data_IF_249432830198
#
_entry.id   IF_249432830198
#
_cell.length_a   1.000
_cell.length_b   1.000
_cell.length_c   1.000
_cell.angle_alpha   90.00
_cell.angle_beta   90.00
_cell.angle_gamma   90.00
#
_symmetry.space_group_name_H-M   'P 1'
#
loop_
_entity.id
_entity.type
_entity.pdbx_description
1 polymer ?
#
# COMPACT_ATOMS: atom_id res chain seq x y z
N UNK A 1 -26.79 16.71 -37.50
CA UNK A 1 -25.21 17.71 -36.79
C UNK A 1 -24.32 16.90 -36.35
N UNK A 2 -23.46 16.81 -36.58
CA UNK A 2 -22.53 16.73 -35.57
C UNK A 2 -21.97 17.45 -35.06
N UNK A 3 -22.05 17.18 -33.58
CA UNK A 3 -21.03 17.55 -32.59
C UNK A 3 -20.49 16.71 -31.51
N UNK A 4 -19.29 16.07 -31.76
CA UNK A 4 -18.69 15.40 -30.67
C UNK A 4 -17.94 16.05 -29.61
N UNK A 5 -18.65 16.19 -28.37
CA UNK A 5 -17.31 16.88 -27.62
C UNK A 5 -17.00 15.65 -27.09
N UNK A 6 -15.02 15.88 -27.60
CA UNK A 6 -14.03 15.08 -27.42
C UNK A 6 -13.91 15.24 -25.46
N UNK A 7 -13.62 14.46 -24.95
CA UNK A 7 -13.54 14.14 -23.50
C UNK A 7 -12.16 14.11 -23.22
N UNK A 8 -11.76 15.49 -22.68
CA UNK A 8 -9.80 15.76 -22.57
C UNK A 8 -9.07 14.15 -22.05
N UNK A 9 -8.54 14.15 -22.77
CA UNK A 9 -6.83 13.21 -22.55
C UNK A 9 -6.77 12.61 -20.89
N UNK A 10 -6.62 11.22 -20.49
CA UNK A 10 -6.58 10.22 -19.10
C UNK A 10 -5.20 10.27 -19.04
N UNK A 11 -4.86 11.65 -18.42
CA UNK A 11 -3.49 12.50 -17.86
C UNK A 11 -4.01 11.93 -15.95
N UNK A 12 -4.29 10.94 -15.82
CA UNK A 12 -4.94 10.40 -14.76
C UNK A 12 -3.46 9.23 -14.39
N UNK A 13 -2.67 9.47 -13.59
CA UNK A 13 -1.67 8.60 -13.05
C UNK A 13 -1.95 7.23 -12.92
N UNK A 14 -2.10 6.14 -13.73
CA UNK A 14 -2.76 5.14 -13.30
C UNK A 14 -2.02 4.31 -12.59
N UNK A 15 -1.63 4.62 -11.06
CA UNK A 15 -0.90 3.97 -10.42
C UNK A 15 -2.04 3.35 -9.66
N UNK A 16 -2.83 1.76 -10.32
CA UNK A 16 -3.14 0.83 -9.21
C UNK A 16 -4.60 0.92 -8.49
N UNK A 17 -5.75 1.35 -9.58
CA UNK A 17 -6.88 0.73 -9.04
C UNK A 17 -7.29 -0.42 -9.22
N UNK A 18 -6.67 -1.58 -8.82
CA UNK A 18 -8.04 -2.36 -7.39
C UNK A 18 -9.12 -2.84 -7.94
N UNK A 19 -8.89 -3.59 -9.19
CA UNK A 19 -9.75 -4.67 -10.29
C UNK A 19 -9.46 -5.62 -9.57
N UNK A 20 -10.42 -6.30 -8.39
CA UNK A 20 -11.07 -7.22 -8.74
C UNK A 20 -10.37 -8.77 -8.68
N UNK A 21 -9.21 -8.94 -8.89
CA UNK A 21 -8.83 -10.38 -9.18
C UNK A 21 -7.50 -10.36 -8.19
N UNK A 22 -8.00 -11.27 -7.04
CA UNK A 22 -7.47 -11.86 -5.69
C UNK A 22 -6.53 -12.86 -6.26
N UNK A 23 -5.92 -12.96 -6.89
CA UNK A 23 -4.37 -14.20 -6.78
C UNK A 23 -3.51 -14.10 -6.00
N UNK A 24 -3.51 -14.49 -4.67
CA UNK A 24 -2.97 -14.49 -3.52
C UNK A 24 -1.64 -14.99 -3.89
N UNK A 25 0.03 -14.29 -3.81
CA UNK A 25 0.85 -14.12 -4.23
C UNK A 25 2.19 -15.03 -3.17
N UNK A 26 2.41 -16.55 -3.58
CA UNK A 26 2.94 -17.04 -2.58
C UNK A 26 4.39 -16.41 -3.22
N UNK A 27 5.58 -17.11 -2.04
CA UNK A 27 6.62 -16.63 -2.45
C UNK A 27 7.60 -15.44 -1.88
N UNK A 28 8.69 -14.68 -2.70
CA UNK A 28 9.60 -13.91 -2.11
C UNK A 28 8.79 -12.69 -1.89
N UNK A 29 8.78 -12.14 -0.97
CA UNK A 29 8.65 -10.52 -1.01
C UNK A 29 9.72 -9.61 -1.85
N UNK A 30 8.96 -8.75 -2.94
CA UNK A 30 10.03 -7.98 -3.77
C UNK A 30 10.62 -6.68 -2.90
N UNK A 31 12.27 -6.76 -2.85
CA UNK A 31 12.83 -5.98 -2.19
C UNK A 31 12.90 -4.64 -2.98
N UNK A 32 12.74 -3.45 -2.25
CA UNK A 32 13.17 -2.37 -3.27
C UNK A 32 14.24 -1.24 -2.31
N UNK A 33 15.06 -1.60 -2.82
CA UNK A 33 16.28 -0.79 -1.87
C UNK A 33 16.21 1.00 -1.47
N UNK A 34 15.48 1.57 -2.64
CA UNK A 34 15.19 2.98 -2.93
C UNK A 34 14.08 3.15 -1.65
N UNK A 35 13.11 2.30 -1.60
CA UNK A 35 11.86 2.75 -1.31
C UNK A 35 11.99 1.97 0.67
N UNK A 36 12.27 1.01 0.88
CA UNK A 36 13.31 0.71 2.35
C UNK A 36 13.92 2.05 2.70
N UNK A 37 15.05 2.77 2.04
CA UNK A 37 15.51 3.88 2.54
C UNK A 37 14.77 5.22 2.56
N UNK A 38 13.98 5.61 1.95
CA UNK A 38 12.77 6.45 2.13
C UNK A 38 12.15 6.51 2.85
N UNK A 39 11.58 5.12 3.59
CA UNK A 39 10.64 4.65 4.37
C UNK A 39 11.10 4.65 6.12
N UNK A 40 12.89 5.29 6.16
CA UNK A 40 13.55 5.02 7.27
C UNK A 40 13.71 6.71 7.57
N UNK A 41 13.90 7.44 6.31
CA UNK A 41 14.31 8.80 6.28
C UNK A 41 13.31 9.53 6.21
N UNK A 42 12.86 10.24 5.08
CA UNK A 42 11.29 11.08 4.35
C UNK A 42 10.10 10.46 5.21
N UNK A 43 9.87 9.38 4.87
CA UNK A 43 8.71 8.51 5.64
C UNK A 43 8.97 8.69 6.75
N UNK A 44 9.95 8.74 7.91
CA UNK A 44 9.32 8.46 9.33
C UNK A 44 8.95 9.91 9.81
N UNK A 45 9.65 10.96 9.54
CA UNK A 45 9.21 12.06 9.68
C UNK A 45 8.13 12.54 9.36
N UNK A 46 7.60 12.78 8.03
CA UNK A 46 6.22 12.82 7.54
C UNK A 46 5.35 11.58 8.27
N UNK A 47 5.24 10.41 8.72
CA UNK A 47 4.50 9.79 9.56
C UNK A 47 4.72 10.53 10.99
N UNK A 48 5.93 10.98 11.42
CA UNK A 48 6.02 11.72 13.40
C UNK A 48 4.74 12.62 13.32
N UNK A 49 4.84 13.43 12.26
CA UNK A 49 3.85 14.80 12.34
C UNK A 49 2.32 13.79 12.02
N UNK A 50 2.34 13.20 10.89
CA UNK A 50 0.58 12.83 11.06
C UNK A 50 0.10 12.13 12.54
N UNK A 51 1.14 11.11 13.08
CA UNK A 51 0.78 11.32 14.51
C UNK A 51 0.23 12.18 15.41
N UNK A 52 1.05 13.19 15.34
CA UNK A 52 0.69 14.24 16.23
C UNK A 52 -0.72 15.17 15.52
N UNK A 53 -0.89 15.15 14.77
CA UNK A 53 -1.99 16.20 14.17
C UNK A 53 -3.34 15.42 13.79
N UNK A 54 -3.21 13.74 13.54
CA UNK A 54 -4.08 13.34 13.47
C UNK A 54 -4.58 12.02 14.29
N UNK A 55 -5.89 12.42 15.40
CA UNK A 55 -6.67 11.61 16.35
C UNK A 55 -6.62 10.63 15.70
N UNK A 56 -6.04 9.55 16.46
CA UNK A 56 -6.45 8.04 15.57
C UNK A 56 -5.24 7.41 14.64
N UNK A 57 -4.26 8.10 13.78
CA UNK A 57 -3.36 8.07 13.38
C UNK A 57 -2.27 6.67 13.79
N UNK A 58 -2.18 6.08 12.98
CA UNK A 58 -0.82 4.80 13.58
C UNK A 58 -1.57 4.17 14.71
N UNK A 59 -2.57 4.11 15.35
CA UNK A 59 -3.65 2.98 16.49
C UNK A 59 -3.55 2.07 15.48
N UNK A 60 -3.02 0.83 16.63
CA UNK A 60 -3.00 -0.60 16.62
C UNK A 60 -5.10 -1.26 16.21
N UNK A 61 -5.02 -1.97 15.45
CA UNK A 61 -6.69 -2.24 15.64
C UNK A 61 -7.13 -1.41 14.20
N UNK A 62 -6.91 0.00 13.46
CA UNK A 62 -7.49 0.98 12.81
C UNK A 62 -8.15 0.29 11.49
N UNK A 63 -6.84 -0.86 11.11
CA UNK A 63 -6.65 -1.62 9.57
C UNK A 63 -7.88 -2.28 9.85
N UNK A 64 -8.50 -3.41 10.85
CA UNK A 64 -10.02 -3.80 10.46
C UNK A 64 -11.14 -2.89 11.18
N UNK A 65 -10.99 -1.65 11.10
CA UNK A 65 -12.09 -0.59 10.97
C UNK A 65 -12.31 -0.02 10.40
N UNK A 66 -11.47 0.43 9.82
CA UNK A 66 -11.45 1.30 8.02
C UNK A 66 -11.49 0.28 6.83
N UNK A 67 -10.96 -0.94 6.63
CA UNK A 67 -11.01 -2.26 5.73
C UNK A 67 -10.96 -3.46 6.04
N UNK A 68 -11.57 -4.37 6.58
CA UNK A 68 -11.89 -5.66 6.98
C UNK A 68 -11.48 -6.61 6.06
N UNK A 69 -11.49 -6.15 4.67
CA UNK A 69 -11.26 -7.53 3.49
C UNK A 69 -9.40 -7.26 3.34
N UNK A 70 -9.10 -6.21 3.06
CA UNK A 70 -7.65 -6.07 3.02
C UNK A 70 -6.95 -6.20 4.34
N UNK A 71 -7.48 -6.15 5.76
CA UNK A 71 -6.67 -6.64 7.05
C UNK A 71 -6.65 -8.16 6.54
N UNK A 72 -7.86 -8.54 6.27
CA UNK A 72 -7.44 -10.34 6.71
C UNK A 72 -6.86 -11.29 5.20
N UNK A 73 -6.75 -10.46 4.02
CA UNK A 73 -5.63 -10.87 3.16
C UNK A 73 -4.12 -10.67 3.14
N UNK A 74 -4.14 -9.21 4.49
CA UNK A 74 -2.45 -8.80 4.31
C UNK A 74 -1.80 -10.16 5.80
N UNK A 75 -2.98 -10.53 6.23
CA UNK A 75 -2.93 -11.64 7.53
C UNK A 75 -2.62 -12.50 6.73
N UNK A 76 -2.96 -12.58 6.09
CA UNK A 76 -2.53 -14.31 5.24
C UNK A 76 -1.42 -13.99 4.09
N UNK A 77 -1.03 -13.02 3.37
CA UNK A 77 0.30 -12.69 2.94
C UNK A 77 1.06 -12.72 3.58
N UNK A 78 1.13 -11.97 4.85
CA UNK A 78 2.35 -11.89 5.84
C UNK A 78 2.57 -13.39 6.44
N UNK A 79 2.22 -14.23 6.52
CA UNK A 79 2.11 -15.43 6.85
C UNK A 79 2.99 -16.58 6.04
N UNK A 80 2.11 -16.23 4.77
CA UNK A 80 2.38 -17.06 3.48
C UNK A 80 3.86 -16.29 3.04
N UNK A 81 4.54 -15.24 3.33
CA UNK A 81 5.29 -14.62 2.53
C UNK A 81 6.57 -14.61 3.73
N UNK A 82 8.00 -14.69 2.70
CA UNK A 82 9.08 -14.34 3.57
C UNK A 82 10.06 -13.56 2.85
N UNK A 83 10.36 -12.80 3.69
CA UNK A 83 12.00 -11.89 3.13
C UNK A 83 13.09 -12.91 2.91
N UNK A 84 14.05 -12.57 2.21
CA UNK A 84 15.21 -12.68 1.85
C UNK A 84 16.20 -12.29 3.16
N UNK A 85 15.86 -11.30 3.73
CA UNK A 85 16.57 -10.62 4.89
C UNK A 85 16.14 -11.27 5.86
N UNK A 86 15.09 -12.32 5.90
CA UNK A 86 14.98 -12.93 7.36
C UNK A 86 15.71 -14.00 7.56
N UNK A 87 16.02 -14.38 6.49
CA UNK A 87 17.04 -15.39 6.71
C UNK A 87 18.97 -15.16 7.08
N UNK A 88 19.02 -14.39 7.05
CA UNK A 88 20.34 -13.75 7.09
C UNK A 88 20.44 -12.80 8.13
N UNK A 89 19.47 -13.52 9.07
CA UNK A 89 19.58 -13.07 10.76
C UNK A 89 20.56 -13.62 11.61
#
# INVERSE_FOLDING_TARGET
MHITKAAPAATGTAFIYDTGENHMKFGMRKISPLKSFKARTTGRAKRAIKKAVIPGYGKKGMGWLRNPKKAAYNKVYKKTTFSLFDLFK
#
